data_IF_727246743633
#
_entry.id   IF_727246743633
#
_cell.length_a   1.000
_cell.length_b   1.000
_cell.length_c   1.000
_cell.angle_alpha   90.00
_cell.angle_beta   90.00
_cell.angle_gamma   90.00
#
_symmetry.space_group_name_H-M   'P 1'
#
loop_
_entity.id
_entity.type
_entity.pdbx_description
1 polymer ?
#
# COMPACT_ATOMS: atom_id res chain seq x y z
N UNK A 1 -13.39 5.66 -21.78
CA UNK A 1 -13.52 4.65 -21.35
C UNK A 1 -12.15 3.74 -20.64
N UNK A 2 -12.39 3.64 -19.19
CA UNK A 2 -11.41 2.85 -18.39
C UNK A 2 -10.93 1.64 -18.77
N UNK A 3 -9.80 1.49 -18.86
CA UNK A 3 -9.23 0.16 -20.15
C UNK A 3 -8.54 -0.74 -18.63
N UNK A 4 -8.11 -2.23 -19.24
CA UNK A 4 -7.35 -2.92 -18.47
C UNK A 4 -6.44 -2.48 -17.34
N UNK A 5 -6.44 -2.57 -16.07
CA UNK A 5 -5.55 -2.20 -15.24
C UNK A 5 -3.99 -3.02 -14.72
N UNK A 6 -3.52 -2.69 -13.80
CA UNK A 6 -2.32 -3.10 -12.91
C UNK A 6 -3.03 -3.97 -11.64
N UNK A 7 -4.28 -4.19 -11.59
CA UNK A 7 -4.69 -5.03 -10.78
C UNK A 7 -4.35 -6.75 -10.74
N UNK A 8 -5.32 -7.72 -10.07
CA UNK A 8 -5.09 -8.98 -10.28
C UNK A 8 -4.96 -9.69 -11.25
N UNK A 9 -3.93 -11.07 -11.32
CA UNK A 9 -3.66 -11.16 -12.88
C UNK A 9 -3.20 -10.17 -13.96
N UNK A 10 -2.68 -9.51 -13.11
CA UNK A 10 -1.37 -8.60 -14.18
C UNK A 10 -0.44 -9.05 -13.94
N UNK A 11 0.77 -9.28 -15.32
CA UNK A 11 1.79 -9.80 -15.24
C UNK A 11 2.34 -8.53 -16.12
N UNK A 12 3.67 -8.98 -15.91
CA UNK A 12 4.99 -8.66 -16.93
C UNK A 12 6.61 -9.14 -16.86
N UNK A 13 6.90 -8.93 -17.98
CA UNK A 13 7.89 -9.96 -18.56
C UNK A 13 9.33 -9.03 -18.47
N UNK A 14 9.67 -7.92 -17.99
CA UNK A 14 10.22 -6.52 -17.66
C UNK A 14 10.34 -6.29 -19.39
N UNK A 15 9.77 -6.41 -20.14
CA UNK A 15 9.63 -5.98 -21.77
C UNK A 15 8.19 -5.28 -22.38
N UNK A 16 7.39 -6.33 -21.61
CA UNK A 16 6.25 -5.93 -22.02
C UNK A 16 4.69 -6.35 -20.88
N UNK A 17 3.68 -5.79 -21.17
CA UNK A 17 2.79 -5.49 -19.63
C UNK A 17 1.52 -6.17 -20.50
N UNK A 18 0.78 -7.47 -19.89
CA UNK A 18 -0.22 -7.99 -19.81
C UNK A 18 -1.21 -7.65 -18.91
N UNK A 19 -2.22 -6.39 -18.83
CA UNK A 19 -2.74 -5.78 -18.08
C UNK A 19 -4.06 -6.59 -17.87
N UNK A 20 -4.57 -6.46 -16.34
CA UNK A 20 -5.66 -7.05 -15.85
C UNK A 20 -7.38 -6.44 -16.22
N UNK A 21 -8.03 -7.08 -16.02
CA UNK A 21 -9.49 -6.44 -16.09
C UNK A 21 -9.93 -6.10 -14.97
N UNK A 22 -9.17 -6.19 -13.76
CA UNK A 22 -9.27 -5.87 -12.45
C UNK A 22 -8.32 -3.92 -12.13
N UNK A 23 -8.77 -3.80 -11.55
CA UNK A 23 -7.48 -2.75 -10.83
C UNK A 23 -7.54 -2.23 -9.38
N UNK A 24 -6.83 -1.88 -8.90
CA UNK A 24 -6.53 -1.07 -7.78
C UNK A 24 -7.12 0.41 -7.51
N UNK A 25 -7.07 0.52 -6.05
CA UNK A 25 -7.47 2.52 -5.68
C UNK A 25 -6.68 3.19 -6.44
N UNK A 26 -6.01 2.73 -6.84
CA UNK A 26 -4.69 4.01 -7.92
C UNK A 26 -5.39 4.83 -8.90
N UNK A 27 -6.70 3.96 -9.30
CA UNK A 27 -7.47 4.78 -10.59
C UNK A 27 -8.30 5.99 -10.03
N UNK A 28 -8.91 6.09 -9.27
CA UNK A 28 -10.18 6.81 -8.51
C UNK A 28 -8.89 7.76 -7.60
N UNK A 29 -7.83 7.05 -7.10
CA UNK A 29 -6.48 7.61 -5.80
C UNK A 29 -5.89 9.00 -6.81
N UNK A 30 -4.95 8.49 -7.80
CA UNK A 30 -4.32 9.38 -9.03
C UNK A 30 -5.77 10.86 -9.18
N UNK A 31 -7.27 10.23 -9.47
CA UNK A 31 -8.09 10.87 -10.19
C UNK A 31 -8.42 12.35 -9.01
N UNK A 32 -8.77 11.72 -7.89
CA UNK A 32 -8.74 12.40 -6.72
C UNK A 32 -8.13 13.21 -6.41
N UNK A 33 -6.46 13.13 -6.06
CA UNK A 33 -5.36 13.74 -5.41
C UNK A 33 -4.96 14.53 -6.63
N UNK A 34 -4.78 14.51 -7.74
CA UNK A 34 -5.13 15.59 -9.17
C UNK A 34 -6.10 16.60 -8.42
N UNK A 35 -7.27 16.58 -8.44
CA UNK A 35 -8.09 17.28 -8.02
C UNK A 35 -7.59 18.23 -7.10
N UNK A 36 -7.60 17.47 -5.78
CA UNK A 36 -7.10 18.17 -4.75
C UNK A 36 -5.73 18.97 -4.57
N UNK A 37 -4.98 19.00 -5.62
CA UNK A 37 -3.73 19.55 -5.69
C UNK A 37 -3.50 20.25 -7.45
N UNK A 38 -4.83 20.87 -8.00
CA UNK A 38 -5.09 21.58 -9.28
C UNK A 38 -3.34 22.37 -9.67
N UNK A 39 -2.69 22.42 -9.52
CA UNK A 39 -1.40 23.23 -9.78
C UNK A 39 -0.07 22.26 -9.42
N UNK A 40 -0.09 20.89 -9.34
CA UNK A 40 0.64 19.98 -9.07
C UNK A 40 0.33 19.11 -10.37
N UNK A 41 1.46 18.57 -10.93
CA UNK A 41 2.37 17.16 -11.40
C UNK A 41 2.00 15.82 -10.42
N UNK A 42 0.79 14.89 -10.44
CA UNK A 42 0.95 13.94 -9.75
C UNK A 42 1.48 12.58 -10.63
N UNK A 43 2.18 11.94 -10.11
CA UNK A 43 3.01 10.60 -10.30
C UNK A 43 2.88 9.46 -8.84
N UNK A 44 2.53 8.73 -9.36
CA UNK A 44 2.21 7.31 -8.66
C UNK A 44 3.34 6.08 -9.49
N UNK A 45 3.97 6.15 -8.03
CA UNK A 45 4.96 4.91 -8.09
C UNK A 45 4.55 3.56 -7.24
N UNK A 46 3.98 2.73 -8.08
CA UNK A 46 3.12 1.43 -7.81
C UNK A 46 3.67 0.35 -7.75
N UNK A 47 3.70 -0.44 -6.26
CA UNK A 47 4.19 -1.42 -6.05
C UNK A 47 3.47 -2.47 -4.94
N UNK A 48 2.99 -3.60 -5.26
CA UNK A 48 2.17 -4.27 -4.90
C UNK A 48 2.20 -5.97 -4.83
N UNK A 49 2.27 -7.15 -3.84
CA UNK A 49 2.42 -8.09 -4.87
C UNK A 49 1.22 -8.96 -3.72
N UNK A 50 0.19 -9.61 -4.27
CA UNK A 50 -0.88 -10.36 -3.67
C UNK A 50 -0.09 -11.71 -2.75
N UNK A 51 -0.84 -11.78 -2.09
CA UNK A 51 -0.36 -13.34 -0.76
C UNK A 51 0.70 -12.42 -0.12
N UNK A 52 1.59 -11.37 0.43
CA UNK A 52 2.60 -11.17 0.38
C UNK A 52 2.09 -10.66 2.22
N UNK A 53 3.25 -10.91 2.85
CA UNK A 53 3.33 -10.69 4.72
C UNK A 53 4.04 -10.07 5.25
N UNK A 54 4.15 -8.97 6.27
CA UNK A 54 5.29 -8.77 6.86
C UNK A 54 6.20 -9.47 7.86
N UNK A 55 5.30 -10.51 8.60
CA UNK A 55 6.03 -11.68 9.11
C UNK A 55 7.02 -12.19 8.13
N UNK A 56 8.14 -13.11 8.99
CA UNK A 56 9.19 -13.57 7.81
C UNK A 56 9.00 -14.60 7.72
N UNK A 57 9.31 -15.36 6.31
CA UNK A 57 8.89 -16.41 6.03
C UNK A 57 7.51 -16.72 5.83
N UNK A 58 6.64 -15.57 5.63
CA UNK A 58 4.85 -15.77 5.94
C UNK A 58 4.68 -15.31 3.93
N UNK A 59 4.16 -16.11 3.52
CA UNK A 59 4.10 -15.41 1.55
C UNK A 59 4.65 -14.67 0.84
N UNK A 60 4.25 -14.24 0.40
CA UNK A 60 5.37 -13.08 -0.20
C UNK A 60 6.28 -11.96 0.16
N UNK A 61 7.26 -12.48 1.39
CA UNK A 61 7.58 -11.84 2.38
C UNK A 61 8.29 -10.63 1.76
N UNK A 62 8.07 -9.66 2.91
CA UNK A 62 9.03 -8.23 3.24
C UNK A 62 9.41 -8.05 4.34
N UNK A 63 9.82 -8.93 4.80
CA UNK A 63 10.78 -8.85 5.89
C UNK A 63 12.57 -8.66 5.44
N UNK A 64 12.64 -7.50 5.95
CA UNK A 64 14.26 -7.10 4.92
C UNK A 64 14.90 -7.50 5.45
N UNK A 65 15.38 -8.27 6.41
CA UNK A 65 16.43 -9.55 6.75
C UNK A 65 16.08 -10.60 6.44
N UNK A 66 15.31 -10.76 5.18
CA UNK A 66 14.97 -12.22 4.27
C UNK A 66 16.02 -12.91 4.20
N UNK A 67 16.71 -14.32 4.91
CA UNK A 67 17.86 -14.61 4.30
C UNK A 67 17.38 -16.02 3.35
N UNK A 68 16.17 -16.58 3.16
CA UNK A 68 15.95 -17.97 2.51
C UNK A 68 16.17 -17.60 0.97
N UNK A 69 16.36 -18.55 0.55
CA UNK A 69 16.72 -18.77 -1.32
C UNK A 69 17.95 -17.57 -1.34
N UNK A 70 17.38 -16.76 -2.54
CA UNK A 70 18.29 -15.99 -2.53
C UNK A 70 18.47 -14.40 -1.56
N UNK A 71 17.37 -14.44 -1.13
CA UNK A 71 17.46 -13.69 0.09
C UNK A 71 16.60 -12.21 -0.52
N UNK A 72 16.07 -11.82 -1.62
CA UNK A 72 15.45 -11.26 -2.62
C UNK A 72 13.65 -11.60 -1.87
N UNK A 73 13.44 -10.48 -1.59
CA UNK A 73 12.02 -9.94 -0.85
C UNK A 73 11.54 -9.07 -1.69
N UNK A 74 10.09 -8.60 -0.98
CA UNK A 74 9.56 -7.65 -1.64
C UNK A 74 10.04 -6.36 -1.48
N UNK A 75 10.61 -5.89 -0.03
CA UNK A 75 11.39 -4.90 0.19
C UNK A 75 12.71 -4.65 -1.20
N UNK A 76 13.49 -5.41 -1.21
CA UNK A 76 14.29 -5.26 -2.29
C UNK A 76 13.67 -5.23 -3.63
N UNK A 77 12.42 -5.63 -4.23
CA UNK A 77 11.66 -5.22 -5.22
C UNK A 77 10.91 -3.43 -5.35
N UNK A 78 10.79 -3.11 -4.13
CA UNK A 78 10.43 -1.58 -3.83
C UNK A 78 11.46 -0.99 -3.92
N UNK A 79 12.92 -1.32 -3.87
CA UNK A 79 13.59 -0.34 -3.76
C UNK A 79 14.34 0.00 -5.22
N UNK A 80 14.00 -1.55 -5.56
CA UNK A 80 14.23 -1.35 -7.50
C UNK A 80 13.32 -0.37 -8.22
N UNK A 81 12.07 -0.56 -7.73
CA UNK A 81 11.02 0.03 -8.30
C UNK A 81 11.19 1.23 -8.29
N UNK A 82 12.00 1.82 -6.82
CA UNK A 82 12.23 3.48 -6.94
C UNK A 82 12.84 3.77 -7.24
N UNK A 83 14.55 2.74 -7.52
CA UNK A 83 15.54 3.13 -8.18
C UNK A 83 15.02 3.35 -9.61
N UNK A 84 14.16 2.60 -10.36
CA UNK A 84 13.57 2.85 -11.87
C UNK A 84 12.71 3.97 -12.06
N UNK A 85 12.05 4.24 -11.30
CA UNK A 85 11.24 5.55 -10.95
C UNK A 85 11.93 6.93 -11.17
N UNK A 86 12.68 6.97 -10.44
CA UNK A 86 13.99 7.93 -10.18
C UNK A 86 14.91 8.22 -11.69
N UNK A 87 15.15 7.20 -11.93
CA UNK A 87 15.56 7.32 -12.70
C UNK A 87 15.71 7.50 -14.69
N UNK A 88 13.98 7.89 -14.78
CA UNK A 88 13.96 8.27 -15.50
C UNK A 88 13.75 10.34 -15.43
N UNK A 89 14.09 11.19 -16.44
CA UNK A 89 13.75 12.64 -16.14
C UNK A 89 13.13 12.69 -17.13
N UNK A 90 11.96 12.47 -18.07
CA UNK A 90 10.75 12.89 -18.51
C UNK A 90 10.01 12.17 -18.48
N UNK A 91 8.89 11.85 -17.25
CA UNK A 91 7.87 11.22 -16.66
C UNK A 91 6.11 10.97 -17.69
N UNK A 92 6.60 12.41 -18.00
CA UNK A 92 5.16 12.26 -18.79
C UNK A 92 5.66 12.19 -20.80
N UNK A 93 6.32 12.25 -21.17
CA UNK A 93 7.21 12.65 -22.28
C UNK A 93 6.89 13.92 -23.16
N UNK A 94 7.11 15.28 -22.34
CA UNK A 94 6.70 15.94 -22.84
C UNK A 94 8.05 16.54 -23.24
N UNK A 95 9.47 15.86 -23.11
CA UNK A 95 10.85 16.54 -23.25
C UNK A 95 11.42 17.23 -22.55
N UNK A 96 10.59 18.15 -21.48
CA UNK A 96 10.93 18.89 -20.14
C UNK A 96 11.46 17.79 -19.02
N UNK A 97 12.67 18.53 -18.58
CA UNK A 97 12.84 17.63 -17.55
C UNK A 97 12.05 17.58 -15.94
N UNK A 98 11.59 16.05 -15.20
CA UNK A 98 11.00 16.26 -14.22
C UNK A 98 11.69 15.78 -13.10
N UNK A 99 11.14 15.94 -11.78
CA UNK A 99 11.39 15.86 -10.57
C UNK A 99 10.46 15.40 -9.74
N UNK A 100 10.65 14.09 -9.42
CA UNK A 100 10.11 13.65 -8.11
C UNK A 100 9.79 13.68 -7.16
N UNK A 101 9.06 14.69 -6.49
CA UNK A 101 9.17 15.12 -4.78
C UNK A 101 8.27 13.84 -4.18
N UNK A 102 8.79 12.77 -3.32
CA UNK A 102 7.99 12.19 -2.33
C UNK A 102 6.99 12.73 -1.63
N UNK A 103 5.39 12.79 -1.97
CA UNK A 103 4.76 13.40 -1.00
C UNK A 103 3.76 12.42 0.02
N UNK A 104 3.79 11.24 -0.40
CA UNK A 104 2.79 9.99 0.52
C UNK A 104 3.14 8.69 -0.01
N UNK A 105 2.83 7.72 0.98
CA UNK A 105 2.85 6.18 1.24
C UNK A 105 1.80 5.71 1.59
N UNK A 106 1.02 5.34 0.24
CA UNK A 106 -0.44 4.18 0.80
C UNK A 106 -0.28 2.96 0.95
N UNK A 107 -0.78 2.87 1.98
CA UNK A 107 -0.12 0.99 2.45
C UNK A 107 -1.85 0.27 3.03
N UNK A 108 -1.84 -1.03 1.99
CA UNK A 108 -2.92 -1.45 2.04
C UNK A 108 -2.59 -3.15 2.07
N UNK A 109 -1.98 -3.60 3.49
CA UNK A 109 -1.70 -4.79 3.57
C UNK A 109 -1.86 -5.11 5.08
N UNK A 110 -2.20 -6.74 5.43
CA UNK A 110 -1.89 -7.35 6.32
C UNK A 110 -2.82 -8.49 6.28
N UNK A 111 -3.76 -9.00 5.66
CA UNK A 111 -4.59 -10.27 5.54
C UNK A 111 -3.61 -11.52 5.37
N UNK A 112 -2.24 -11.71 4.48
CA UNK A 112 -1.40 -12.86 5.21
C UNK A 112 -0.63 -12.66 6.31
N UNK A 113 -0.54 -11.62 6.90
CA UNK A 113 -0.33 -11.75 8.41
C UNK A 113 -1.62 -12.53 9.63
N UNK A 114 -2.53 -11.39 8.77
CA UNK A 114 -4.05 -12.11 9.63
C UNK A 114 -4.17 -13.38 9.77
N UNK A 115 -4.06 -14.31 8.60
CA UNK A 115 -4.28 -15.46 8.08
C UNK A 115 -3.47 -16.08 8.67
N UNK A 116 -2.17 -15.93 8.43
CA UNK A 116 -0.56 -17.04 8.43
C UNK A 116 -0.93 -18.09 10.04
N UNK A 117 -0.63 -16.91 11.19
CA UNK A 117 -0.52 -17.49 12.50
C UNK A 117 -0.68 -16.40 13.58
N UNK A 118 -1.29 -17.00 14.93
CA UNK A 118 -1.07 -15.82 15.88
C UNK A 118 0.69 -15.12 16.24
N UNK A 119 1.21 -16.10 16.03
CA UNK A 119 2.68 -15.88 15.84
C UNK A 119 3.17 -14.27 15.28
N UNK A 120 2.73 -14.62 13.91
CA UNK A 120 2.80 -13.48 12.87
C UNK A 120 1.95 -12.34 12.99
N UNK A 121 0.65 -12.20 13.61
CA UNK A 121 0.07 -11.34 13.73
C UNK A 121 0.52 -10.37 14.66
N UNK A 122 1.14 -11.09 16.21
CA UNK A 122 1.47 -10.47 17.30
C UNK A 122 2.68 -9.58 16.82
N UNK A 123 2.77 -9.90 15.75
CA UNK A 123 4.29 -9.75 15.24
C UNK A 123 4.64 -7.97 14.52
N UNK A 124 3.01 -8.53 13.76
CA UNK A 124 2.64 -7.03 12.64
C UNK A 124 3.03 -5.16 13.58
N UNK A 125 2.87 -5.26 14.30
CA UNK A 125 2.90 -3.67 14.92
C UNK A 125 4.41 -3.29 14.73
N UNK A 126 5.32 -4.14 14.91
CA UNK A 126 6.83 -3.93 15.22
C UNK A 126 7.35 -4.18 13.43
N UNK A 127 6.78 -4.92 12.65
CA UNK A 127 7.26 -5.15 11.46
C UNK A 127 6.55 -3.72 10.48
N UNK A 128 5.56 -3.47 10.87
CA UNK A 128 4.94 -2.41 10.16
C UNK A 128 5.76 -1.21 10.24
N UNK A 129 6.08 -1.02 11.62
CA UNK A 129 6.73 0.23 11.91
C UNK A 129 8.55 0.26 11.03
N UNK A 130 8.88 -0.88 11.19
CA UNK A 130 10.22 -0.96 10.79
C UNK A 130 10.00 -0.91 8.80
N UNK A 131 8.68 -1.68 8.44
CA UNK A 131 8.46 -1.01 6.76
C UNK A 131 8.42 -0.06 6.44
N UNK A 132 7.10 0.68 7.82
CA UNK A 132 7.76 2.23 7.45
C UNK A 132 8.75 3.10 7.09
N UNK A 133 9.32 3.06 8.51
CA UNK A 133 10.66 3.62 8.30
C UNK A 133 11.68 3.26 7.37
N UNK A 134 11.88 1.99 6.75
CA UNK A 134 12.92 2.06 5.95
C UNK A 134 12.36 2.28 4.48
N UNK A 135 10.57 2.73 4.31
CA UNK A 135 10.55 3.24 2.93
C UNK A 135 10.94 4.96 2.60
N UNK A 136 10.19 5.58 4.41
CA UNK A 136 10.80 7.02 4.28
C UNK A 136 12.06 7.05 4.55
N UNK A 137 13.08 6.07 5.09
CA UNK A 137 14.48 6.31 5.17
C UNK A 137 14.78 6.08 3.23
N UNK A 138 14.50 5.40 2.42
CA UNK A 138 14.51 5.00 0.78
C UNK A 138 13.68 6.30 0.19
N UNK A 139 13.40 7.05 0.72
CA UNK A 139 12.56 8.05 0.14
C UNK A 139 13.42 9.26 1.18
N UNK A 140 14.22 9.71 1.55
CA UNK A 140 15.14 10.43 2.19
C UNK A 140 13.52 11.57 2.95
N UNK A 141 12.86 11.21 3.82
CA UNK A 141 11.45 11.60 3.96
C UNK A 141 11.52 11.36 5.44
N UNK A 142 11.96 11.52 6.48
CA UNK A 142 11.63 11.00 8.05
C UNK A 142 9.82 11.29 8.10
N UNK A 143 9.34 12.21 7.53
CA UNK A 143 7.72 12.80 7.93
C UNK A 143 6.61 12.26 7.17
N UNK A 144 7.43 11.81 6.06
CA UNK A 144 6.51 11.60 4.96
C UNK A 144 5.30 11.12 5.81
N UNK A 145 4.12 11.60 4.74
CA UNK A 145 2.72 11.04 5.23
C UNK A 145 2.61 9.28 4.87
N UNK A 146 2.14 9.04 6.05
CA UNK A 146 1.57 7.30 5.24
C UNK A 146 0.10 6.81 6.02
N UNK A 147 -0.59 6.28 4.85
CA UNK A 147 -2.18 6.20 4.80
C UNK A 147 -2.04 5.06 4.98
N UNK A 148 -2.39 4.42 6.00
CA UNK A 148 -2.93 2.95 6.52
C UNK A 148 -4.45 2.41 5.43
N UNK A 149 -4.75 1.43 5.24
CA UNK A 149 -6.28 1.00 5.15
C UNK A 149 -6.61 -0.22 5.85
N UNK A 150 -7.40 -0.44 6.39
CA UNK A 150 -8.10 -1.09 7.58
C UNK A 150 -8.37 -2.54 6.65
N UNK A 151 -7.64 -3.39 7.24
CA UNK A 151 -8.27 -4.76 7.04
C UNK A 151 -8.99 -5.41 7.09
N UNK A 152 -9.83 -6.22 6.12
CA UNK A 152 -11.63 -6.68 6.80
C UNK A 152 -11.47 -8.20 6.51
N UNK A 153 -12.09 -8.93 7.67
CA UNK A 153 -12.66 -10.19 7.06
C UNK A 153 -13.72 -9.99 6.04
N UNK A 154 -14.18 -11.09 5.18
CA UNK A 154 -15.24 -11.54 4.69
C UNK A 154 -16.42 -12.12 5.14
N UNK A 155 -15.88 -12.92 6.60
CA UNK A 155 -16.32 -14.15 7.04
C UNK A 155 -16.71 -15.35 5.96
N UNK A 156 -16.21 -15.53 5.24
CA UNK A 156 -16.27 -16.50 4.17
C UNK A 156 -15.54 -17.43 4.11
N UNK A 157 -15.05 -18.19 5.63
CA UNK A 157 -14.64 -19.91 5.77
C UNK A 157 -15.25 -20.57 6.11
N UNK A 158 -15.58 -21.25 5.26
CA UNK A 158 -17.00 -22.57 5.94
C UNK A 158 -16.74 -23.42 6.77
N UNK A 159 -15.40 -23.73 7.44
CA UNK A 159 -15.02 -24.17 8.69
C UNK A 159 -15.47 -23.36 9.77
N UNK A 160 -14.94 -22.20 9.86
CA UNK A 160 -15.08 -21.00 11.19
C UNK A 160 -15.57 -19.87 11.37
N UNK A 161 -16.28 -19.27 9.66
CA UNK A 161 -16.23 -18.58 8.96
C UNK A 161 -15.87 -17.23 9.45
N UNK A 162 -14.13 -17.37 9.90
CA UNK A 162 -13.15 -16.43 9.76
C UNK A 162 -12.00 -16.73 8.62
N UNK A 163 -11.60 -16.07 7.77
CA UNK A 163 -10.78 -15.99 6.73
C UNK A 163 -9.23 -16.00 7.38
N UNK A 164 -9.19 -14.71 8.37
CA UNK A 164 -8.04 -14.10 8.98
C UNK A 164 -7.95 -14.59 10.25
N UNK A 165 -8.01 -14.88 11.01
CA UNK A 165 -8.42 -16.04 12.36
C UNK A 165 -7.81 -15.16 13.31
N UNK A 166 -6.60 -14.36 13.08
CA UNK A 166 -5.96 -13.19 13.80
C UNK A 166 -6.13 -11.88 13.12
N UNK A 167 -7.55 -11.58 12.66
CA UNK A 167 -7.59 -10.30 11.73
C UNK A 167 -7.68 -9.45 12.79
N UNK A 168 -8.35 -9.37 14.24
CA UNK A 168 -8.26 -8.47 15.33
C UNK A 168 -7.09 -8.42 15.83
N UNK A 169 -5.90 -9.07 16.31
CA UNK A 169 -4.94 -8.67 16.39
C UNK A 169 -4.35 -7.25 15.22
N UNK A 170 -4.01 -7.92 13.80
CA UNK A 170 -3.35 -6.77 12.87
C UNK A 170 -4.22 -5.70 12.69
N UNK A 171 -5.38 -5.32 12.98
CA UNK A 171 -6.32 -4.18 12.96
C UNK A 171 -5.85 -3.49 13.79
N UNK A 172 -5.65 -4.14 15.85
CA UNK A 172 -5.20 -3.42 16.68
C UNK A 172 -4.00 -2.55 16.08
N UNK A 173 -2.94 -3.49 15.65
CA UNK A 173 -1.79 -3.43 15.62
C UNK A 173 -1.75 -1.87 14.29
N UNK A 174 -2.83 -1.95 13.68
CA UNK A 174 -2.62 -0.99 12.63
C UNK A 174 -3.57 0.45 13.33
N UNK A 175 -4.24 0.15 14.20
CA UNK A 175 -4.96 1.94 15.26
C UNK A 175 -3.16 2.08 16.03
N UNK A 176 -3.17 0.71 16.93
CA UNK A 176 -1.65 1.13 17.35
C UNK A 176 -0.34 2.04 16.81
N UNK A 177 -0.20 1.83 15.38
CA UNK A 177 0.50 2.49 14.50
C UNK A 177 0.52 3.65 14.28
N UNK A 178 -0.86 3.97 14.14
CA UNK A 178 -1.26 5.42 13.72
C UNK A 178 -1.52 6.43 15.05
N UNK A 179 -1.28 5.57 16.44
CA UNK A 179 -1.29 6.58 17.71
C UNK A 179 -0.33 7.07 17.74
N UNK A 180 1.07 5.74 17.75
CA UNK A 180 2.50 5.96 17.91
C UNK A 180 3.03 6.76 16.59
N UNK A 181 2.33 7.11 15.67
CA UNK A 181 2.82 8.12 14.35
C UNK A 181 2.29 9.25 13.95
N UNK A 182 2.51 10.16 14.55
CA UNK A 182 1.99 11.50 13.91
C UNK A 182 2.14 12.15 12.76
N UNK A 183 2.23 11.28 11.73
CA UNK A 183 2.53 11.47 10.25
C UNK A 183 1.69 9.75 9.87
N UNK A 184 0.73 9.04 9.88
CA UNK A 184 0.31 8.54 9.80
C UNK A 184 -1.23 8.72 10.06
N UNK A 185 -2.31 7.61 9.30
CA UNK A 185 -3.52 7.96 9.27
C UNK A 185 -3.67 5.93 8.91
N UNK A 186 -5.35 6.12 9.67
CA UNK A 186 -5.95 4.71 9.21
C UNK A 186 -7.32 5.29 8.29
N UNK A 187 -7.70 4.70 7.02
CA UNK A 187 -8.73 4.52 6.30
C UNK A 187 -8.92 3.39 6.85
N UNK A 188 -10.75 3.38 7.51
CA UNK A 188 -11.31 2.69 7.61
C UNK A 188 -12.78 2.46 7.01
N UNK A 189 -13.07 3.35 6.04
CA UNK A 189 -14.44 2.77 5.58
C UNK A 189 -14.45 1.55 4.65
N UNK A 190 -13.27 0.83 4.33
CA UNK A 190 -13.45 -0.70 4.24
C UNK A 190 -14.13 -1.43 4.96
N UNK A 191 -14.62 -0.81 6.16
CA UNK A 191 -15.66 -1.98 7.25
C UNK A 191 -16.66 -2.27 6.68
N UNK A 192 -17.34 -0.95 5.83
CA UNK A 192 -18.62 -1.24 4.80
C UNK A 192 -18.74 -2.17 3.67
N UNK A 193 -17.38 -2.38 3.26
CA UNK A 193 -17.11 -3.13 1.73
C UNK A 193 -17.71 -4.29 1.54
N UNK A 194 -17.87 -4.52 0.62
CA UNK A 194 -18.67 -6.12 0.09
C UNK A 194 -16.81 -6.58 -0.67
N UNK A 195 -16.84 -8.00 -0.19
CA UNK A 195 -15.56 -8.92 -0.78
C UNK A 195 -16.79 -9.81 -2.18
N UNK A 196 -15.88 -9.89 -2.96
CA UNK A 196 -15.73 -10.94 -4.05
C UNK A 196 -16.00 -12.26 -3.47
N UNK A 197 -16.45 -13.38 -4.34
CA UNK A 197 -17.02 -14.56 -3.95
C UNK A 197 -15.35 -15.17 -3.65
N UNK A 198 -14.75 -14.81 -3.77
CA UNK A 198 -13.21 -15.19 -3.42
C UNK A 198 -12.89 -15.21 -2.30
N UNK A 199 -13.49 -14.27 -1.17
CA UNK A 199 -13.54 -13.73 -0.34
C UNK A 199 -12.38 -13.18 0.39
N UNK A 200 -11.38 -12.65 -0.16
CA UNK A 200 -10.02 -12.20 -0.72
C UNK A 200 -10.27 -10.40 -0.42
N UNK A 201 -10.85 -10.30 -1.66
CA UNK A 201 -10.78 -9.08 -2.53
C UNK A 201 -11.67 -7.99 -2.69
N UNK A 202 -11.82 -6.80 -2.44
CA UNK A 202 -13.44 -5.89 -2.12
C UNK A 202 -13.55 -5.96 -4.04
N UNK A 203 -15.18 -5.29 -3.73
CA UNK A 203 -15.12 -4.87 -5.35
C UNK A 203 -14.81 -4.07 -6.17
N UNK A 204 -14.76 -3.72 -7.28
CA UNK A 204 -14.44 -2.68 -7.68
C UNK A 204 -15.14 -0.98 -7.78
N UNK A 205 -16.08 -1.26 -7.50
CA UNK A 205 -16.78 -0.17 -6.85
C UNK A 205 -16.45 0.18 -5.17
N UNK A 206 -16.23 -0.63 -4.60
CA UNK A 206 -15.39 -0.28 -2.93
C UNK A 206 -14.01 -0.30 -3.31
N UNK A 207 -13.07 -0.36 -4.07
CA UNK A 207 -11.58 -0.12 -4.23
C UNK A 207 -11.79 1.60 -5.35
N UNK A 208 -12.64 1.87 -5.80
CA UNK A 208 -13.01 3.11 -6.15
C UNK A 208 -13.48 4.03 -4.90
N UNK A 209 -13.85 3.54 -3.78
CA UNK A 209 -14.23 4.25 -3.06
C UNK A 209 -12.93 4.32 -1.88
N UNK A 210 -12.40 3.26 -2.03
CA UNK A 210 -10.84 3.23 -1.15
C UNK A 210 -10.17 4.09 -2.00
N UNK A 211 -9.94 4.45 -2.83
CA UNK A 211 -8.80 5.30 -3.50
C UNK A 211 -9.12 6.68 -3.40
N UNK A 212 -10.87 7.20 -3.37
CA UNK A 212 -10.90 8.75 -3.08
C UNK A 212 -10.40 9.22 -1.30
N UNK A 213 -10.91 8.25 -0.86
CA UNK A 213 -10.68 7.82 0.82
C UNK A 213 -9.25 7.93 0.98
N UNK A 214 -8.27 7.22 0.43
CA UNK A 214 -6.77 7.42 0.75
C UNK A 214 -6.28 8.91 0.22
N UNK A 215 -6.50 9.29 -1.19
CA UNK A 215 -6.21 10.95 -1.36
C UNK A 215 -6.97 11.90 -0.51
N UNK A 216 -8.02 11.90 -0.25
CA UNK A 216 -8.63 12.71 0.99
C UNK A 216 -7.70 12.30 2.51
N UNK A 217 -7.16 11.61 3.04
CA UNK A 217 -7.14 11.05 3.85
C UNK A 217 -5.21 11.86 3.91
N UNK A 218 -4.16 11.21 2.83
CA UNK A 218 -3.38 12.01 2.40
C UNK A 218 -2.83 13.38 2.16
N UNK A 219 -3.82 13.70 1.59
CA UNK A 219 -3.77 15.65 1.57
C UNK A 219 -3.70 16.10 3.07
N UNK A 220 -4.52 15.99 3.56
CA UNK A 220 -4.96 16.34 5.15
C UNK A 220 -3.72 16.00 5.88
N UNK A 221 -3.09 14.96 5.61
CA UNK A 221 -1.59 14.56 6.36
C UNK A 221 -0.65 15.35 5.95
N UNK A 222 -0.46 15.65 4.66
CA UNK A 222 0.34 16.51 4.39
C UNK A 222 0.86 18.13 4.90
N UNK A 223 -0.73 18.71 5.14
CA UNK A 223 -0.90 20.18 5.77
C UNK A 223 -0.08 20.01 7.00
N UNK A 224 -0.32 18.09 7.84
CA UNK A 224 0.35 18.52 9.64
C UNK A 224 1.47 18.00 9.62
N UNK A 225 2.04 17.39 8.80
CA UNK A 225 3.51 16.88 9.10
C UNK A 225 4.66 17.83 8.17
N UNK A 226 4.05 18.65 7.07
CA UNK A 226 4.86 19.70 6.24
C UNK A 226 5.56 20.91 7.24
N UNK A 227 4.54 21.03 8.31
CA UNK A 227 4.73 22.05 9.34
C UNK A 227 5.95 22.03 10.60
N UNK A 228 6.16 20.21 10.57
CA UNK A 228 7.34 19.87 11.56
C UNK A 228 8.73 19.85 11.28
N UNK A 229 8.61 19.59 9.74
CA UNK A 229 10.17 19.31 9.21
C UNK A 229 10.67 20.92 8.92
N UNK A 230 10.13 21.80 9.24
CA UNK A 230 10.85 22.88 9.87
C UNK A 230 11.29 23.65 11.31
N UNK A 231 11.25 22.53 12.29
CA UNK A 231 11.82 22.80 13.31
C UNK A 231 13.26 22.15 13.27
#
# INVERSE_FOLDING_TARGET
>A
MLQPGFGRQFYSDGNTNQHSDYFGPELSFGHQIAKLHPQQNVALIKYALGGSALGYGVGNNWYPDYRRGNGINQYDHFLSTLSNAFASRDIDGDGEPDTLIPAGIIWMQGESDAYDSEITANRYLDNLKTMMALFRAALRSPDLPVVLGKITDSGMDPEDGLRMNWGSLVQQAQLDFIEQDSCAALVTITESFTHLDDGWHYTSADYLTLGRQFAERVAQLESQCATRSSE
#
